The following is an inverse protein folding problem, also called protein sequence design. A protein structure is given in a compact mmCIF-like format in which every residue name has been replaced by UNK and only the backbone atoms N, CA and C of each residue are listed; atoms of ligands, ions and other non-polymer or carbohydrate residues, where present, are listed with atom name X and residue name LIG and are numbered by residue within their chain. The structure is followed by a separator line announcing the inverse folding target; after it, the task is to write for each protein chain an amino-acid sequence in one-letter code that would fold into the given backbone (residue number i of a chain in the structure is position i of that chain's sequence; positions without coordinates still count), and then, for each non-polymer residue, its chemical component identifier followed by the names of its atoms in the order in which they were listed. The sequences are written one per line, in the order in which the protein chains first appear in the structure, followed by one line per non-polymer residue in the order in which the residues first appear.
data_IF_074976251033
#
_entry.id   IF_074976251033
#
_cell.length_a   1.000
_cell.length_b   1.000
_cell.length_c   1.000
_cell.angle_alpha   90.00
_cell.angle_beta   90.00
_cell.angle_gamma   90.00
#
_symmetry.space_group_name_H-M   'P 1'
#
loop_
_entity.id
_entity.type
_entity.pdbx_description
1 polymer ?
#
# COMPACT_ATOMS: atom_id res chain seq x y z
N UNK A 1 23.46 31.74 -47.99
CA UNK A 1 22.91 30.66 -47.29
C UNK A 1 22.59 30.92 -45.56
N UNK A 2 21.52 30.53 -45.77
CA UNK A 2 20.69 30.74 -44.60
C UNK A 2 20.39 29.17 -44.05
N UNK A 3 20.73 28.54 -42.93
CA UNK A 3 20.09 27.22 -42.54
C UNK A 3 18.86 27.36 -41.41
N UNK A 4 17.96 27.11 -42.17
CA UNK A 4 16.95 27.09 -41.51
C UNK A 4 16.52 25.63 -40.18
N UNK A 5 16.92 25.86 -38.84
CA UNK A 5 16.67 24.82 -38.42
C UNK A 5 15.19 24.65 -37.75
N UNK A 6 14.81 23.75 -38.53
CA UNK A 6 13.32 22.64 -38.51
C UNK A 6 13.28 22.40 -36.67
N UNK A 7 13.35 22.97 -35.66
CA UNK A 7 13.11 22.36 -33.97
C UNK A 7 11.30 21.70 -34.43
N UNK A 8 11.55 20.40 -34.88
CA UNK A 8 10.23 19.64 -34.58
C UNK A 8 10.22 19.04 -33.02
N UNK A 9 9.80 19.92 -32.56
CA UNK A 9 9.42 19.47 -31.35
C UNK A 9 8.45 18.46 -30.60
N UNK A 10 9.16 17.40 -30.45
CA UNK A 10 8.39 16.13 -30.36
C UNK A 10 7.50 16.40 -29.14
N UNK A 11 5.76 16.49 -29.35
CA UNK A 11 4.77 16.65 -28.48
C UNK A 11 4.97 15.04 -28.05
N UNK A 12 5.72 14.99 -27.27
CA UNK A 12 5.08 13.49 -26.36
C UNK A 12 3.41 13.62 -25.68
N UNK A 13 2.75 12.86 -26.55
CA UNK A 13 1.29 13.03 -26.20
C UNK A 13 1.56 11.96 -24.79
N UNK A 14 1.62 12.89 -23.56
CA UNK A 14 1.40 12.15 -22.28
C UNK A 14 -0.16 12.24 -22.20
N UNK A 15 -0.54 10.82 -23.03
CA UNK A 15 -1.80 10.58 -22.25
C UNK A 15 -1.91 10.73 -20.55
N UNK A 16 -2.89 11.66 -20.20
CA UNK A 16 -2.59 12.04 -18.72
C UNK A 16 -2.56 11.12 -17.73
N UNK A 17 -1.73 10.93 -17.25
CA UNK A 17 -1.99 9.90 -16.03
C UNK A 17 -2.91 10.67 -14.89
N UNK A 18 -4.05 9.77 -15.28
CA UNK A 18 -4.77 10.02 -14.20
C UNK A 18 -4.65 10.10 -12.38
N UNK A 19 -4.30 11.04 -11.99
CA UNK A 19 -3.60 10.76 -10.42
C UNK A 19 -4.85 10.95 -10.02
N UNK A 20 -4.31 10.76 -8.65
CA UNK A 20 -5.05 10.62 -7.82
C UNK A 20 -5.34 12.09 -7.14
N UNK A 21 -6.86 12.11 -6.52
CA UNK A 21 -6.88 13.93 -6.40
C UNK A 21 -6.46 13.59 -4.69
N UNK A 22 -6.00 14.89 -4.24
CA UNK A 22 -5.66 15.53 -2.97
C UNK A 22 -6.35 14.17 -1.77
N UNK A 23 -7.91 14.27 -1.57
CA UNK A 23 -8.81 13.42 -1.04
C UNK A 23 -8.55 12.19 -1.04
N UNK A 24 -8.58 11.67 -2.50
CA UNK A 24 -8.25 9.83 -2.77
C UNK A 24 -7.05 9.45 -1.82
N UNK A 25 -5.40 10.69 -2.35
CA UNK A 25 -4.48 10.63 -1.60
C UNK A 25 -4.41 10.10 -0.20
N UNK A 26 -5.43 11.45 0.23
CA UNK A 26 -5.37 11.29 1.98
C UNK A 26 -6.31 9.91 2.44
N UNK A 27 -7.59 9.39 1.81
CA UNK A 27 -7.89 8.45 1.99
C UNK A 27 -7.39 7.17 1.79
N UNK A 28 -6.81 7.00 1.10
CA UNK A 28 -5.68 5.62 1.09
C UNK A 28 -5.02 5.59 2.35
N UNK A 29 -4.25 7.41 2.90
CA UNK A 29 -3.14 7.40 3.79
C UNK A 29 -3.59 7.11 5.09
N UNK A 30 -4.99 7.83 5.20
CA UNK A 30 -5.90 7.44 6.43
C UNK A 30 -6.07 5.94 7.23
N UNK A 31 -6.28 5.59 6.03
CA UNK A 31 -6.76 4.06 5.65
C UNK A 31 -5.97 3.15 6.29
N UNK A 32 -4.26 2.95 6.00
CA UNK A 32 -3.56 3.07 5.81
C UNK A 32 -2.66 3.10 7.80
N UNK A 33 -3.06 4.13 8.09
CA UNK A 33 -2.14 4.88 9.04
C UNK A 33 -3.69 4.61 10.48
N UNK A 34 -5.08 4.19 10.22
CA UNK A 34 -5.92 3.58 11.48
C UNK A 34 -5.34 2.31 11.44
N UNK A 35 -5.04 1.08 10.16
CA UNK A 35 -5.25 0.19 10.79
C UNK A 35 -3.47 -0.20 11.57
N UNK A 36 -2.66 0.25 11.19
CA UNK A 36 -1.60 0.82 11.48
C UNK A 36 -1.21 0.94 12.93
N UNK A 37 -2.07 2.20 13.11
CA UNK A 37 -2.64 2.40 14.52
C UNK A 37 -3.17 1.24 15.20
N UNK A 38 -4.13 0.85 14.53
CA UNK A 38 -5.00 -0.20 15.66
C UNK A 38 -3.67 -0.97 16.05
N UNK A 39 -2.95 -1.91 14.99
CA UNK A 39 -2.38 -2.61 14.78
C UNK A 39 -1.52 -2.33 16.39
N UNK A 40 -0.60 -1.10 16.52
CA UNK A 40 0.45 -0.39 17.42
C UNK A 40 -0.13 -1.16 18.86
N UNK A 41 -1.00 -0.48 18.88
CA UNK A 41 -1.65 -0.72 19.98
C UNK A 41 -2.61 -1.62 20.68
N UNK A 42 -2.27 -3.08 19.90
CA UNK A 42 -2.77 -4.18 20.46
C UNK A 42 -4.34 -3.80 20.21
N UNK A 43 -5.25 -3.17 19.21
CA UNK A 43 -6.40 -3.73 19.09
C UNK A 43 -6.75 -3.80 17.55
N UNK A 44 -6.08 -4.43 16.59
CA UNK A 44 -5.95 -4.79 15.09
C UNK A 44 -6.68 -6.62 15.83
N UNK A 45 -7.22 -7.14 14.82
CA UNK A 45 -7.89 -8.30 15.17
C UNK A 45 -7.21 -9.43 14.37
N UNK A 46 -6.79 -10.42 15.50
CA UNK A 46 -6.16 -11.55 14.45
C UNK A 46 -7.49 -12.99 13.90
N UNK A 47 -6.92 -13.43 13.27
CA UNK A 47 -7.64 -15.14 13.27
C UNK A 47 -8.08 -15.63 14.83
N UNK A 48 -7.01 -15.89 16.12
CA UNK A 48 -7.51 -15.71 17.30
C UNK A 48 -7.22 -14.32 18.10
N UNK A 49 -8.00 -13.78 18.61
CA UNK A 49 -8.18 -12.74 19.54
C UNK A 49 -7.27 -11.17 18.60
N UNK A 50 -6.29 -10.85 18.97
CA UNK A 50 -5.59 -9.56 18.57
C UNK A 50 -4.40 -9.87 18.25
N UNK A 51 -3.87 -9.18 17.31
CA UNK A 51 -2.24 -8.66 16.78
C UNK A 51 -1.78 -8.32 18.21
N UNK A 52 -0.28 -8.92 18.78
CA UNK A 52 0.25 -8.20 19.51
C UNK A 52 0.83 -6.32 19.29
N UNK A 53 1.25 -5.97 20.33
CA UNK A 53 1.16 -4.38 20.25
C UNK A 53 2.50 -4.22 19.50
N UNK A 54 2.63 -3.10 19.25
CA UNK A 54 4.19 -2.77 17.97
C UNK A 54 4.44 -1.87 18.46
N UNK A 55 6.16 -1.90 18.98
CA UNK A 55 6.53 -0.81 19.35
C UNK A 55 7.30 0.03 17.85
N UNK A 56 7.60 -0.55 16.95
CA UNK A 56 8.12 0.52 16.31
C UNK A 56 7.72 1.00 14.79
N UNK A 57 5.83 0.79 14.84
CA UNK A 57 5.32 0.65 13.31
C UNK A 57 5.56 2.07 12.63
N UNK A 58 6.12 2.57 12.31
CA UNK A 58 6.22 3.90 11.35
C UNK A 58 5.09 4.20 10.72
N UNK A 59 4.43 5.46 11.09
CA UNK A 59 3.87 6.43 9.79
C UNK A 59 3.67 6.58 8.67
N UNK A 60 2.83 5.64 7.75
CA UNK A 60 2.74 5.94 6.54
C UNK A 60 2.38 7.56 5.96
N UNK A 61 2.95 8.00 4.71
CA UNK A 61 2.89 9.06 4.11
C UNK A 61 2.75 8.67 2.47
N UNK A 62 2.20 9.90 1.77
CA UNK A 62 1.68 9.01 0.38
C UNK A 62 3.29 10.31 -0.58
N UNK A 63 3.41 9.38 -1.23
CA UNK A 63 4.67 9.64 -1.93
C UNK A 63 4.25 9.76 -3.71
N UNK A 64 4.71 10.96 -4.65
CA UNK A 64 4.18 11.07 -5.64
C UNK A 64 5.31 10.04 -6.66
N UNK A 65 6.20 9.65 -6.20
CA UNK A 65 7.38 8.87 -7.42
C UNK A 65 7.11 7.41 -7.14
N UNK A 66 6.34 6.77 -5.98
CA UNK A 66 5.61 5.65 -5.86
C UNK A 66 4.44 5.31 -6.36
N UNK A 67 3.51 6.82 -6.41
CA UNK A 67 2.41 6.77 -7.25
C UNK A 67 2.58 6.41 -9.05
N UNK A 68 3.39 7.30 -9.53
CA UNK A 68 3.79 7.35 -10.67
C UNK A 68 4.39 5.70 -11.19
N UNK A 69 5.54 5.02 -10.21
CA UNK A 69 5.35 4.01 -10.44
C UNK A 69 4.13 3.03 -10.68
N UNK A 70 3.52 2.88 -9.35
CA UNK A 70 1.92 2.36 -9.65
C UNK A 70 1.01 2.67 -10.99
N UNK A 71 0.76 4.07 -11.45
CA UNK A 71 0.04 4.25 -12.47
C UNK A 71 0.60 3.82 -14.22
N UNK A 72 2.15 4.18 -14.05
CA UNK A 72 2.42 2.65 -14.87
C UNK A 72 2.23 1.37 -15.30
N UNK A 73 2.28 0.87 -13.59
CA UNK A 73 2.36 -0.30 -13.82
C UNK A 73 0.31 -0.55 -14.14
N UNK A 74 -0.43 0.11 -13.30
CA UNK A 74 -1.76 -0.10 -13.64
C UNK A 74 -2.52 0.08 -15.04
N UNK A 75 -1.63 1.21 -15.83
CA UNK A 75 -2.12 1.60 -17.45
C UNK A 75 -1.77 0.38 -18.11
N UNK A 76 -1.56 -1.04 -17.54
CA UNK A 76 -1.25 -2.10 -18.40
C UNK A 76 -2.99 -2.99 -18.09
N UNK A 77 -3.26 -3.09 -17.26
CA UNK A 77 -4.48 -3.43 -16.78
C UNK A 77 -4.07 -5.28 -17.19
N UNK A 78 -3.17 -5.27 -16.09
CA UNK A 78 -3.04 -6.90 -16.27
C UNK A 78 -3.38 -7.55 -14.65
N UNK A 79 -3.28 -8.58 -14.51
CA UNK A 79 -3.73 -8.79 -13.06
C UNK A 79 -2.76 -9.45 -12.32
N UNK A 80 -1.23 -9.21 -12.98
CA UNK A 80 0.25 -9.58 -12.59
C UNK A 80 0.73 -8.33 -11.83
N UNK A 81 1.45 -9.15 -10.56
CA UNK A 81 2.44 -8.06 -9.99
C UNK A 81 3.61 -7.66 -10.91
N UNK A 82 4.23 -6.52 -10.62
CA UNK A 82 4.89 -5.53 -11.42
C UNK A 82 6.43 -6.70 -11.51
N UNK A 83 6.77 -7.27 -10.22
CA UNK A 83 8.29 -7.63 -9.96
C UNK A 83 8.95 -6.42 -9.60
N UNK A 84 8.82 -4.46 -9.70
CA UNK A 84 9.59 -4.03 -9.50
C UNK A 84 10.13 -3.60 -8.11
N UNK A 85 10.76 -2.95 -7.93
CA UNK A 85 11.81 -2.45 -6.50
C UNK A 85 10.62 -2.47 -5.10
N UNK A 86 9.81 -1.59 -5.79
CA UNK A 86 8.47 -1.23 -4.37
C UNK A 86 7.75 -2.50 -3.83
N UNK A 87 7.09 -2.51 -2.96
CA UNK A 87 6.06 -3.36 -2.38
C UNK A 87 4.66 -3.27 -3.10
N UNK A 88 3.74 -4.29 -3.02
CA UNK A 88 2.99 -4.11 -4.30
C UNK A 88 1.34 -4.75 -3.52
N UNK A 89 0.29 -3.95 -3.41
CA UNK A 89 -0.83 -4.86 -3.35
C UNK A 89 -1.48 -4.37 -4.59
N UNK A 90 -2.53 -5.38 -5.13
CA UNK A 90 -3.59 -4.95 -6.00
C UNK A 90 -4.71 -5.39 -5.76
N UNK A 91 -5.76 -4.80 -6.21
CA UNK A 91 -7.40 -5.09 -5.83
C UNK A 91 -7.96 -4.79 -7.32
N UNK A 92 -9.18 -5.74 -7.60
CA UNK A 92 -9.50 -5.67 -9.04
C UNK A 92 -11.19 -5.36 -8.28
N UNK A 93 -11.80 -4.63 -9.39
CA UNK A 93 -13.78 -4.69 -9.46
C UNK A 93 -13.98 -5.35 -11.00
N UNK A 94 -15.11 -5.74 -11.02
CA UNK A 94 -15.70 -5.67 -12.17
C UNK A 94 -16.80 -4.82 -12.63
N UNK A 95 -16.81 -3.64 -11.24
CA UNK A 95 -17.73 -2.13 -11.79
C UNK A 95 -16.39 -1.69 -12.52
N UNK A 96 -17.39 -0.89 -13.74
CA UNK A 96 -17.24 0.10 -14.63
C UNK A 96 -17.12 1.57 -14.07
N UNK A 97 -17.78 1.65 -12.94
CA UNK A 97 -17.77 2.86 -12.79
C UNK A 97 -18.07 3.46 -10.60
N UNK A 98 -16.98 2.31 -10.98
CA UNK A 98 -16.67 2.02 -9.23
C UNK A 98 -15.52 3.48 -8.59
N UNK A 99 -16.31 4.15 -8.01
CA UNK A 99 -15.89 5.78 -7.75
C UNK A 99 -14.48 5.34 -7.07
N UNK A 100 -13.53 6.06 -7.40
CA UNK A 100 -11.81 5.83 -7.25
C UNK A 100 -11.65 6.11 -5.39
N UNK A 101 -12.31 6.59 -4.80
CA UNK A 101 -12.14 6.94 -3.51
C UNK A 101 -12.93 5.57 -3.09
N UNK A 102 -14.14 5.00 -3.07
CA UNK A 102 -14.53 3.92 -2.62
C UNK A 102 -13.68 2.62 -3.14
N UNK A 103 -13.21 2.66 -4.00
CA UNK A 103 -12.39 1.93 -4.97
C UNK A 103 -10.73 1.48 -4.04
N UNK A 104 -10.31 2.64 -3.12
CA UNK A 104 -9.46 2.73 -2.57
C UNK A 104 -9.66 1.93 -1.22
N UNK A 105 -10.44 2.64 -0.40
CA UNK A 105 -11.07 1.88 0.71
C UNK A 105 -11.51 0.85 0.63
N UNK A 106 -12.27 0.01 -0.22
CA UNK A 106 -12.80 -1.06 -0.28
C UNK A 106 -11.44 -2.22 -0.34
N UNK A 107 -10.20 -1.56 -1.35
CA UNK A 107 -8.94 -2.60 -1.33
C UNK A 107 -8.27 -2.47 0.05
N UNK A 108 -7.99 -1.47 0.33
CA UNK A 108 -7.47 -1.55 2.26
C UNK A 108 -8.25 -2.13 3.07
N UNK A 109 -9.38 -1.84 3.27
CA UNK A 109 -10.37 -2.97 3.69
C UNK A 109 -10.22 -4.13 3.75
N UNK A 110 -10.20 -4.87 2.47
CA UNK A 110 -9.95 -6.05 2.33
C UNK A 110 -8.48 -6.72 2.04
N UNK A 111 -7.37 -5.79 1.71
CA UNK A 111 -6.19 -6.51 2.18
C UNK A 111 -5.96 -6.42 4.08
N UNK A 112 -6.15 -5.71 4.42
CA UNK A 112 -6.44 -5.55 6.03
C UNK A 112 -7.14 -6.65 6.25
N UNK A 113 -8.26 -6.96 5.87
CA UNK A 113 -9.32 -8.50 6.48
C UNK A 113 -8.49 -9.94 6.71
N UNK A 114 -7.64 -9.59 5.77
CA UNK A 114 -6.24 -11.12 5.68
C UNK A 114 -6.34 -11.51 7.17
N UNK A 115 -5.77 -10.38 7.86
CA UNK A 115 -4.60 -10.88 9.19
C UNK A 115 -5.88 -11.27 10.07
N UNK A 116 -7.21 -10.98 9.81
CA UNK A 116 -8.16 -11.55 10.63
C UNK A 116 -8.48 -12.94 9.97
N UNK A 117 -8.44 -12.72 8.80
CA UNK A 117 -9.40 -14.21 8.12
C UNK A 117 -8.28 -15.57 7.82
N UNK A 118 -6.78 -14.86 7.91
CA UNK A 118 -5.93 -16.13 7.36
C UNK A 118 -5.29 -16.19 9.05
N UNK A 119 -4.54 -15.03 9.76
CA UNK A 119 -4.39 -15.11 11.14
C UNK A 119 -2.33 -14.73 10.58
N UNK A 120 -2.08 -14.06 11.35
CA UNK A 120 -0.43 -13.86 12.00
C UNK A 120 -0.05 -15.03 12.92
N UNK A 121 0.98 -15.53 12.93
CA UNK A 121 1.38 -16.38 13.24
C UNK A 121 2.26 -15.40 14.80
N UNK A 122 2.30 -16.23 16.19
CA UNK A 122 2.97 -14.91 17.06
C UNK A 122 4.37 -14.93 17.39
N UNK A 123 5.20 -15.42 16.20
CA UNK A 123 6.45 -15.29 16.18
C UNK A 123 6.81 -13.42 15.39
N UNK A 124 5.45 -13.39 14.63
CA UNK A 124 5.56 -12.48 13.71
C UNK A 124 6.41 -12.23 12.45
N UNK A 125 7.11 -13.52 11.92
CA UNK A 125 7.93 -13.66 11.13
C UNK A 125 7.72 -14.28 10.25
N UNK A 126 7.37 -13.95 8.71
CA UNK A 126 6.83 -13.97 7.81
C UNK A 126 7.42 -15.13 6.84
N UNK A 127 7.43 -16.26 7.37
CA UNK A 127 7.87 -17.39 6.50
C UNK A 127 7.42 -17.56 5.22
N UNK A 128 7.58 -18.44 4.71
CA UNK A 128 7.16 -18.83 3.33
C UNK A 128 5.42 -19.85 3.20
N UNK A 129 5.35 -20.19 4.33
CA UNK A 129 3.96 -20.73 5.05
C UNK A 129 2.99 -20.45 5.57
N UNK A 130 3.59 -19.05 6.07
CA UNK A 130 2.96 -17.76 6.19
C UNK A 130 2.39 -17.01 5.34
N UNK A 131 3.13 -16.41 4.42
CA UNK A 131 3.25 -16.40 3.23
C UNK A 131 1.80 -16.90 1.93
N UNK A 132 2.48 -18.09 2.48
CA UNK A 132 1.86 -19.02 1.11
C UNK A 132 0.17 -19.11 1.64
N UNK A 133 -0.18 -18.84 2.88
CA UNK A 133 -1.86 -18.25 3.67
C UNK A 133 -2.34 -17.56 2.42
N UNK A 134 -1.82 -16.48 1.90
CA UNK A 134 -2.08 -15.15 0.92
C UNK A 134 -2.73 -14.27 1.68
N UNK A 135 -1.51 -13.81 2.67
CA UNK A 135 -1.55 -12.58 3.90
C UNK A 135 -0.95 -11.77 3.54
N UNK A 136 -0.14 -11.50 2.34
CA UNK A 136 0.74 -10.74 1.80
C UNK A 136 0.41 -9.09 1.88
N UNK A 137 -0.82 -9.09 1.57
CA UNK A 137 -1.44 -7.43 1.35
C UNK A 137 -1.48 -7.46 3.05
N UNK A 138 -2.29 -7.50 4.14
CA UNK A 138 -2.19 -7.36 4.85
C UNK A 138 -0.27 -7.32 5.69
N UNK A 139 0.29 -8.17 5.31
CA UNK A 139 1.81 -7.78 5.96
C UNK A 139 2.63 -7.11 5.38
N UNK A 140 2.22 -6.17 3.85
CA UNK A 140 2.48 -5.15 3.94
C UNK A 140 2.14 -4.05 4.30
N UNK A 141 0.89 -3.89 4.48
CA UNK A 141 0.21 -2.48 5.03
C UNK A 141 0.88 -3.09 6.63
N UNK A 142 1.13 -3.80 7.20
CA UNK A 142 1.29 -3.77 8.28
C UNK A 142 3.13 -4.24 8.92
N UNK A 143 3.82 -3.73 7.60
CA UNK A 143 5.09 -3.87 7.54
C UNK A 143 5.76 -2.33 8.19
N UNK A 144 6.13 -2.52 9.52
CA UNK A 144 6.63 -1.73 10.60
C UNK A 144 7.99 -0.77 9.51
N UNK A 145 8.82 -1.14 8.87
CA UNK A 145 9.74 -0.17 8.35
C UNK A 145 8.97 0.54 7.31
N UNK A 146 7.73 0.41 6.38
CA UNK A 146 6.99 0.81 5.21
C UNK A 146 6.86 2.29 5.74
N UNK A 147 7.34 3.27 4.89
CA UNK A 147 6.76 4.56 4.89
C UNK A 147 6.43 5.27 4.58
N UNK A 148 6.47 5.13 2.91
CA UNK A 148 5.26 5.73 2.03
C UNK A 148 4.75 4.66 0.80
N UNK A 149 3.58 5.49 0.64
CA UNK A 149 2.71 4.71 -0.04
C UNK A 149 2.02 5.72 -1.42
N UNK A 150 1.94 4.75 -2.40
CA UNK A 150 1.35 5.88 -4.04
C UNK A 150 0.59 4.93 -4.62
N UNK A 151 -0.82 5.40 -4.58
CA UNK A 151 -1.82 4.61 -5.65
C UNK A 151 -1.86 5.09 -6.54
N UNK A 152 -2.58 3.75 -7.94
CA UNK A 152 -3.41 4.57 -8.97
C UNK A 152 -4.76 3.71 -9.45
N UNK A 153 -5.53 4.01 -9.92
CA UNK A 153 -6.83 3.24 -10.53
C UNK A 153 -7.06 3.60 -11.44
N UNK A 154 -7.07 2.46 -12.35
CA UNK A 154 -6.69 2.67 -13.69
C UNK A 154 -8.39 1.81 -14.20
N UNK A 155 -9.04 2.61 -15.11
CA UNK A 155 -10.33 1.47 -15.42
C UNK A 155 -9.62 0.86 -17.20
N UNK A 156 -10.28 -0.39 -17.14
CA UNK A 156 -9.53 -1.73 -18.14
C UNK A 156 -10.93 -1.99 -18.64
N UNK A 157 -11.03 -1.27 -19.44
CA UNK A 157 -12.67 -1.34 -20.18
C UNK A 157 -12.35 -2.50 -20.61
N UNK A 158 -11.78 -3.28 -21.70
CA UNK A 158 -11.29 -4.74 -22.14
C UNK A 158 -11.04 -5.98 -21.34
N UNK A 159 -11.18 -5.65 -20.16
CA UNK A 159 -10.40 -6.47 -19.35
C UNK A 159 -12.19 -6.61 -18.49
N UNK A 160 -12.72 -8.19 -17.83
CA UNK A 160 -13.27 -8.88 -16.67
C UNK A 160 -13.13 -7.92 -15.80
N UNK A 161 -12.12 -7.61 -15.14
CA UNK A 161 -12.14 -6.39 -14.02
C UNK A 161 -11.84 -5.16 -14.60
N UNK A 162 -12.85 -4.54 -14.86
CA UNK A 162 -13.02 -2.89 -14.96
C UNK A 162 -12.71 -1.93 -14.47
N UNK A 163 -12.42 -2.41 -13.34
CA UNK A 163 -10.94 -0.86 -12.37
C UNK A 163 -10.09 -2.28 -11.49
N UNK A 164 -8.79 -1.40 -11.97
CA UNK A 164 -7.99 -2.31 -11.78
C UNK A 164 -7.11 -1.02 -10.36
N UNK A 165 -6.37 -1.45 -9.50
CA UNK A 165 -6.23 -0.55 -8.25
C UNK A 165 -4.69 -1.41 -8.26
N UNK A 166 -3.69 -0.57 -8.33
CA UNK A 166 -2.41 -0.72 -7.79
C UNK A 166 -1.84 0.14 -6.71
N UNK A 167 -1.38 -0.40 -5.51
CA UNK A 167 -0.59 0.80 -4.49
C UNK A 167 0.67 -0.19 -4.27
N UNK A 168 1.86 0.67 -4.43
CA UNK A 168 2.88 0.30 -4.16
C UNK A 168 3.40 1.13 -2.66
N UNK A 169 4.62 -0.01 -2.22
CA UNK A 169 5.06 0.86 -0.86
C UNK A 169 6.52 0.61 -0.81
N UNK A 170 7.13 1.83 0.01
CA UNK A 170 8.54 2.07 -0.13
C UNK A 170 8.90 2.44 1.26
N UNK A 171 10.06 2.03 2.02
CA UNK A 171 10.77 0.49 1.35
C UNK A 171 9.36 -0.54 1.15
N UNK A 172 10.04 -1.21 0.31
CA UNK A 172 9.11 -2.69 0.10
C UNK A 172 9.52 -3.15 1.63
N UNK A 173 7.97 -4.08 1.63
CA UNK A 173 7.56 -5.27 2.90
C UNK A 173 7.80 -6.39 2.44
N UNK A 174 7.33 -7.46 3.48
CA UNK A 174 7.17 -9.01 3.06
C UNK A 174 8.57 -9.59 2.64
N UNK A 175 9.67 -9.40 3.25
CA UNK A 175 10.94 -9.88 3.24
C UNK A 175 10.65 -11.26 4.01
N UNK A 176 10.74 -12.89 3.35
CA UNK A 176 10.89 -13.97 3.52
C UNK A 176 12.15 -13.83 5.12
N UNK A 177 11.58 -14.32 6.02
CA UNK A 177 12.34 -14.48 7.16
C UNK A 177 12.25 -13.56 8.31
N UNK A 178 12.01 -12.40 7.46
CA UNK A 178 11.80 -11.14 8.36
C UNK A 178 11.05 -11.28 9.30
N UNK A 179 10.93 -10.19 10.42
CA UNK A 179 9.94 -9.71 11.54
C UNK A 179 9.36 -8.70 10.73
N UNK A 180 7.61 -8.93 10.43
CA UNK A 180 6.55 -7.84 9.95
C UNK A 180 7.09 -6.29 11.08
N UNK A 181 7.27 -6.68 12.25
CA UNK A 181 7.23 -5.75 12.80
C UNK A 181 7.49 -6.19 14.70
N UNK A 182 8.45 -5.56 15.53
CA UNK A 182 8.62 -5.85 16.53
C UNK A 182 7.64 -5.34 17.83
N UNK A 183 7.46 -6.50 18.66
CA UNK A 183 6.25 -6.36 19.81
C UNK A 183 7.11 -5.65 20.77
N UNK A 184 6.05 -5.09 20.99
CA UNK A 184 6.66 -3.96 22.95
C UNK A 184 5.56 -3.28 22.57
N UNK A 185 6.01 -1.91 23.90
CA UNK A 185 4.46 -1.07 24.22
C UNK A 185 4.83 0.29 23.09
N UNK A 186 4.07 0.28 22.85
CA UNK A 186 3.59 1.72 21.56
C UNK A 186 4.77 2.78 21.56
N UNK A 187 5.39 3.02 20.28
CA UNK A 187 6.59 4.24 20.21
C UNK A 187 7.84 3.59 21.30
N UNK A 188 8.17 2.87 21.51
CA UNK A 188 9.05 2.38 22.85
C UNK A 188 10.93 2.09 21.86
N UNK A 189 10.47 1.55 20.51
CA UNK A 189 11.09 1.71 19.56
C UNK A 189 11.45 2.66 18.47
N UNK A 190 10.81 3.68 18.50
CA UNK A 190 10.92 5.06 17.23
C UNK A 190 12.01 5.87 18.19
N UNK A 191 12.85 6.01 16.67
CA UNK A 191 14.06 7.01 17.43
C UNK A 191 13.51 8.57 17.54
N UNK A 192 12.28 9.15 17.10
CA UNK A 192 11.90 10.01 17.76
C UNK A 192 9.98 10.31 18.83
N UNK A 193 10.09 9.18 19.08
CA UNK A 193 8.84 8.65 19.58
C UNK A 193 7.87 8.54 18.68
N UNK A 194 6.66 8.89 19.47
CA UNK A 194 5.13 8.90 18.64
C UNK A 194 5.17 10.16 17.91
N UNK A 195 4.38 9.90 16.61
CA UNK A 195 3.71 10.96 15.69
C UNK A 195 2.52 11.56 16.69
N UNK A 196 1.95 11.09 17.49
CA UNK A 196 1.09 11.92 18.47
C UNK A 196 0.82 10.69 19.07
N UNK A 197 0.33 11.25 20.53
CA UNK A 197 0.34 10.56 22.23
C UNK A 197 -0.61 9.50 21.78
N UNK A 198 -2.06 9.24 20.87
CA UNK A 198 -3.00 8.01 21.08
C UNK A 198 -2.38 7.58 19.61
N UNK A 199 -1.95 7.70 18.78
CA UNK A 199 -1.74 7.75 17.24
C UNK A 199 -0.85 5.90 17.52
N UNK A 200 0.41 6.10 18.43
CA UNK A 200 1.14 4.61 18.92
C UNK A 200 2.05 3.80 17.89
N UNK A 201 1.95 5.65 16.64
CA UNK A 201 2.92 5.38 15.32
C UNK A 201 4.32 5.97 15.51
N UNK A 202 5.44 5.38 14.76
CA UNK A 202 6.65 6.67 14.79
C UNK A 202 5.94 7.44 13.82
N UNK A 203 6.95 8.86 14.04
CA UNK A 203 7.01 9.79 13.42
C UNK A 203 8.10 9.55 12.22
#
# INVERSE_FOLDING_TARGET
MFLLFLLFTFLINFKGVNTLSESEKKAIVDCHNKYRSQLANGKAQNLTGFLPQGMNIKQIKYDKNVEMSAANWASKCTISHSGGKNGENLFMSSSQNLNKTAALIQACNSWWSECKAKGLQSSLILDRNEFNKGIGHCTQMAWATTTNIGCAVQRCSKSTWKTYLVCQYSPPGNYLGQTIYKKGKPCSGCDKGCSSSNSGLCS
#
